data_IF_268174047886
#
_entry.id   IF_268174047886
#
_cell.length_a   1.000
_cell.length_b   1.000
_cell.length_c   1.000
_cell.angle_alpha   90.00
_cell.angle_beta   90.00
_cell.angle_gamma   90.00
#
_symmetry.space_group_name_H-M   'P 1'
#
loop_
_entity.id
_entity.type
_entity.pdbx_description
1 polymer ?
#
# COMPACT_ATOMS: atom_id res chain seq x y z
N UNK A 1 27.78 -11.17 8.47
CA UNK A 1 27.65 -11.19 6.70
C UNK A 1 27.10 -9.86 6.06
N UNK A 2 28.44 -9.11 5.63
CA UNK A 2 28.15 -7.63 5.22
C UNK A 2 27.24 -7.47 3.68
N UNK A 3 26.14 -6.97 3.42
CA UNK A 3 25.94 -6.95 2.07
C UNK A 3 26.04 -4.96 1.60
N UNK A 4 26.79 -4.87 1.24
CA UNK A 4 27.05 -3.65 0.37
C UNK A 4 26.41 -3.29 -0.60
N UNK A 5 25.38 -1.89 -0.21
CA UNK A 5 24.60 -1.83 -1.12
C UNK A 5 25.22 -0.61 -1.99
N UNK A 6 25.40 -1.01 -3.39
CA UNK A 6 26.20 -0.65 -4.31
C UNK A 6 25.35 -1.19 -5.87
N UNK A 7 24.68 -0.73 -6.11
CA UNK A 7 23.52 -1.08 -7.23
C UNK A 7 22.93 -2.40 -7.55
N UNK A 8 21.85 -2.05 -7.80
CA UNK A 8 20.92 -3.49 -7.99
C UNK A 8 20.69 -4.26 -6.59
N UNK A 9 19.57 -4.06 -5.71
CA UNK A 9 18.68 -4.74 -5.05
C UNK A 9 18.45 -6.35 -5.66
N UNK A 10 19.33 -7.27 -5.91
CA UNK A 10 18.86 -8.08 -6.81
C UNK A 10 17.48 -9.31 -5.65
N UNK A 11 16.67 -8.96 -6.03
CA UNK A 11 15.93 -10.32 -5.12
C UNK A 11 15.91 -11.62 -5.19
N UNK A 12 16.78 -12.17 -5.30
CA UNK A 12 17.10 -13.60 -5.35
C UNK A 12 16.47 -13.80 -3.77
N UNK A 13 14.92 -14.38 -3.72
CA UNK A 13 15.25 -15.51 -3.14
C UNK A 13 14.88 -15.12 -1.54
N UNK A 14 14.71 -13.91 -1.05
CA UNK A 14 14.41 -13.55 0.51
C UNK A 14 13.42 -12.93 0.59
N UNK A 15 12.27 -13.12 1.20
CA UNK A 15 11.34 -12.51 2.00
C UNK A 15 12.10 -11.67 2.38
N UNK A 16 12.33 -10.51 2.73
CA UNK A 16 12.94 -8.98 3.30
C UNK A 16 11.91 -9.16 4.62
N UNK A 17 12.17 -10.13 5.95
CA UNK A 17 11.15 -9.77 6.90
C UNK A 17 11.84 -9.31 7.81
N UNK A 18 11.86 -8.07 7.69
CA UNK A 18 12.40 -6.87 8.45
C UNK A 18 11.66 -6.72 9.73
N UNK A 19 11.76 -7.71 10.61
CA UNK A 19 11.03 -8.03 11.77
C UNK A 19 11.79 -7.37 12.62
N UNK A 20 11.63 -5.48 13.15
CA UNK A 20 12.07 -4.62 13.93
C UNK A 20 12.85 -3.96 14.20
N UNK A 21 13.90 -3.71 12.90
CA UNK A 21 15.23 -3.11 13.09
C UNK A 21 14.93 -2.10 12.11
N UNK A 22 14.86 -0.43 12.54
CA UNK A 22 15.13 0.21 11.09
C UNK A 22 16.40 -0.30 10.64
N UNK A 23 16.52 -0.35 9.16
CA UNK A 23 17.44 -0.20 8.60
C UNK A 23 17.29 0.76 7.43
N UNK A 24 18.56 0.90 7.41
CA UNK A 24 19.41 2.31 6.63
C UNK A 24 19.26 2.14 5.03
N UNK A 25 18.22 1.16 4.44
CA UNK A 25 18.18 0.87 3.48
C UNK A 25 17.49 2.29 2.26
N UNK A 26 18.47 2.67 1.40
CA UNK A 26 17.95 3.97 1.03
C UNK A 26 17.84 3.65 -0.51
N UNK A 27 17.70 4.67 -1.64
CA UNK A 27 17.42 4.83 -2.50
C UNK A 27 16.02 4.46 -3.18
N UNK A 28 15.62 4.02 -4.76
CA UNK A 28 14.33 3.82 -5.23
C UNK A 28 14.36 2.26 -5.07
N UNK A 29 12.94 2.48 -4.45
CA UNK A 29 12.50 0.66 -4.69
C UNK A 29 12.13 0.47 -5.89
N UNK A 30 12.54 -0.23 -6.87
CA UNK A 30 12.31 -0.47 -8.36
C UNK A 30 11.31 -2.33 -7.92
N UNK A 31 10.13 -2.04 -8.94
CA UNK A 31 9.54 -3.47 -8.75
C UNK A 31 9.54 -4.01 -10.06
N UNK A 32 10.25 -3.03 -10.80
CA UNK A 32 10.26 -4.08 -12.40
C UNK A 32 10.61 -5.92 -12.89
N UNK A 33 11.36 -5.96 -11.44
CA UNK A 33 12.75 -6.71 -11.69
C UNK A 33 12.31 -7.43 -10.18
N UNK A 34 11.05 -7.96 -10.10
CA UNK A 34 10.25 -8.98 -8.69
C UNK A 34 10.34 -9.81 -9.54
N UNK A 35 10.54 -11.13 -8.96
CA UNK A 35 10.88 -13.10 -9.46
C UNK A 35 8.82 -13.02 -9.23
N UNK A 36 8.51 -13.67 -10.38
CA UNK A 36 7.21 -13.71 -10.64
C UNK A 36 6.62 -14.90 -9.88
N UNK A 37 7.42 -15.39 -9.20
CA UNK A 37 7.07 -16.45 -8.10
C UNK A 37 6.72 -15.75 -6.40
N UNK A 38 7.16 -14.21 -6.42
CA UNK A 38 7.36 -14.05 -5.39
C UNK A 38 5.68 -13.48 -4.96
N UNK A 39 5.21 -13.75 -3.58
CA UNK A 39 3.65 -13.54 -2.99
C UNK A 39 3.88 -12.75 -1.69
N UNK A 40 5.09 -12.72 -1.36
CA UNK A 40 4.97 -11.72 -0.02
C UNK A 40 5.84 -10.51 -0.33
N UNK A 41 5.80 -9.15 -0.18
CA UNK A 41 7.02 -8.43 -0.34
C UNK A 41 7.12 -7.36 0.92
N UNK A 42 7.81 -7.25 1.67
CA UNK A 42 7.80 -6.72 2.97
C UNK A 42 9.10 -5.75 3.36
N UNK A 43 8.76 -4.45 3.15
CA UNK A 43 9.92 -3.28 2.93
C UNK A 43 9.85 -2.41 3.60
N UNK A 44 9.25 -2.77 4.89
CA UNK A 44 8.61 -1.37 5.86
C UNK A 44 9.95 -1.50 6.78
N UNK A 45 10.12 -0.14 7.18
CA UNK A 45 11.24 0.76 8.23
C UNK A 45 12.64 0.71 7.58
N UNK A 46 12.35 1.41 6.72
CA UNK A 46 13.30 1.93 5.90
C UNK A 46 13.47 3.40 5.49
N UNK A 47 14.05 3.55 4.40
CA UNK A 47 14.47 5.20 4.06
C UNK A 47 14.38 5.10 2.61
N UNK A 48 13.82 4.15 2.17
CA UNK A 48 13.40 4.52 0.45
C UNK A 48 12.40 5.68 0.35
N UNK A 49 13.52 6.37 -0.92
CA UNK A 49 12.15 7.73 -1.59
C UNK A 49 12.43 7.35 -3.01
N UNK A 50 11.44 8.38 -3.76
CA UNK A 50 11.04 8.48 -4.85
C UNK A 50 9.51 7.63 -5.23
N UNK A 51 9.17 7.06 -6.53
CA UNK A 51 7.89 6.25 -6.36
C UNK A 51 7.76 5.44 -6.52
N UNK A 52 6.56 4.52 -6.37
CA UNK A 52 6.32 3.33 -6.97
C UNK A 52 5.47 3.01 -7.97
N UNK A 53 5.89 2.05 -8.65
CA UNK A 53 5.00 1.88 -9.75
C UNK A 53 4.44 0.60 -9.56
N UNK A 54 2.99 0.16 -9.05
CA UNK A 54 2.34 -0.90 -8.92
C UNK A 54 2.05 -1.46 -10.07
N UNK A 55 2.13 -1.10 -11.12
CA UNK A 55 1.66 -2.05 -12.28
C UNK A 55 2.68 -3.30 -12.83
N UNK A 56 3.85 -3.15 -11.98
CA UNK A 56 5.06 -4.08 -12.58
C UNK A 56 5.12 -5.32 -11.28
N UNK A 57 4.10 -5.25 -10.33
CA UNK A 57 4.05 -6.15 -9.44
C UNK A 57 3.33 -8.12 -9.87
N UNK A 58 4.09 -9.19 -9.51
CA UNK A 58 3.66 -10.28 -9.91
C UNK A 58 2.31 -10.64 -9.91
N UNK A 59 1.94 -10.89 -10.54
CA UNK A 59 -0.06 -11.39 -11.00
C UNK A 59 -0.06 -12.31 -9.50
N UNK A 60 0.78 -13.25 -8.86
CA UNK A 60 0.52 -14.00 -7.40
C UNK A 60 1.05 -13.40 -6.63
N UNK A 61 1.64 -11.83 -6.75
CA UNK A 61 1.65 -11.35 -5.15
C UNK A 61 0.28 -11.03 -4.59
N UNK A 62 0.56 -11.74 -3.15
CA UNK A 62 -0.92 -11.73 -2.33
C UNK A 62 -0.23 -10.84 -1.02
N UNK A 63 0.72 -10.03 -0.47
CA UNK A 63 1.22 -9.58 0.03
C UNK A 63 1.98 -8.11 -0.18
N UNK A 64 2.08 -6.81 -0.22
CA UNK A 64 2.72 -5.54 -0.03
C UNK A 64 2.69 -4.57 0.88
N UNK A 65 3.60 -4.58 1.66
CA UNK A 65 3.90 -3.95 3.04
C UNK A 65 5.30 -3.55 2.80
N UNK A 66 4.75 -1.66 2.01
CA UNK A 66 6.35 -0.84 2.05
C UNK A 66 6.12 0.20 3.32
N UNK A 67 5.61 -0.16 4.17
CA UNK A 67 5.15 1.50 5.18
C UNK A 67 6.23 1.94 5.99
N UNK A 68 5.95 3.18 6.67
CA UNK A 68 7.62 3.69 7.15
C UNK A 68 8.78 4.10 6.49
N UNK A 69 8.60 4.55 5.56
CA UNK A 69 9.79 5.06 4.37
C UNK A 69 9.50 6.22 4.39
N UNK A 70 10.46 7.13 3.03
CA UNK A 70 9.95 8.38 2.36
C UNK A 70 9.58 8.53 1.22
N UNK A 71 9.00 7.27 0.53
CA UNK A 71 8.09 7.18 -0.94
C UNK A 71 7.32 8.33 -0.90
N UNK A 72 7.09 8.64 -2.18
CA UNK A 72 6.56 9.94 -2.70
C UNK A 72 6.36 9.53 -3.74
N UNK A 73 5.35 10.57 -4.44
CA UNK A 73 4.55 10.80 -5.77
C UNK A 73 3.07 10.04 -5.73
N UNK A 74 2.21 10.01 -6.89
CA UNK A 74 1.19 8.98 -6.79
C UNK A 74 1.57 7.81 -6.91
N UNK A 75 0.17 7.09 -6.70
CA UNK A 75 0.20 5.67 -6.53
C UNK A 75 -1.50 5.41 -7.45
N UNK A 76 -1.36 4.48 -8.49
CA UNK A 76 -2.49 3.74 -9.07
C UNK A 76 -2.69 2.55 -9.01
N UNK A 77 -4.32 2.32 -8.12
CA UNK A 77 -4.18 1.14 -7.46
C UNK A 77 -5.38 0.61 -7.72
N UNK A 78 -5.55 0.82 -9.19
CA UNK A 78 -5.83 0.21 -10.31
C UNK A 78 -5.15 -0.86 -10.77
N UNK A 79 -4.13 -0.77 -10.89
CA UNK A 79 -3.35 -1.58 -11.28
C UNK A 79 -2.38 -2.61 -10.21
N UNK A 80 -3.02 -3.13 -8.88
CA UNK A 80 -2.56 -3.83 -8.40
C UNK A 80 -2.82 -5.01 -8.43
N UNK A 81 -2.12 -6.08 -8.02
CA UNK A 81 -1.98 -7.82 -8.57
C UNK A 81 -3.50 -8.12 -8.32
N UNK A 82 -4.06 -8.70 -9.07
CA UNK A 82 -5.28 -9.87 -8.94
C UNK A 82 -5.70 -10.44 -8.21
N UNK A 83 -4.23 -10.86 -7.32
CA UNK A 83 -4.08 -12.23 -6.07
C UNK A 83 -4.02 -11.11 -4.73
N UNK A 84 -3.55 -9.70 -5.16
CA UNK A 84 -3.57 -9.21 -3.89
C UNK A 84 -4.75 -9.20 -2.94
N UNK A 85 -4.13 -9.16 -1.64
CA UNK A 85 -4.88 -9.88 -0.07
C UNK A 85 -4.59 -8.78 0.85
N UNK A 86 -3.57 -8.25 0.80
CA UNK A 86 -3.30 -6.81 1.71
C UNK A 86 -1.86 -6.31 1.40
N UNK A 87 -2.78 -4.55 1.36
CA UNK A 87 -1.43 -4.00 0.81
C UNK A 87 -1.63 -2.71 2.43
N UNK A 88 -0.26 -2.35 2.47
CA UNK A 88 0.16 -1.28 3.35
C UNK A 88 1.12 -0.32 2.89
N UNK A 89 0.72 0.93 2.58
CA UNK A 89 1.27 2.15 1.90
C UNK A 89 1.58 3.30 3.61
N UNK A 90 0.90 3.04 4.30
CA UNK A 90 1.22 3.69 5.34
C UNK A 90 2.52 4.29 5.66
N UNK A 91 2.51 5.46 6.46
CA UNK A 91 3.14 6.45 6.80
C UNK A 91 4.79 6.81 6.04
N UNK A 92 4.13 7.44 4.58
CA UNK A 92 5.03 7.51 3.41
C UNK A 92 4.95 9.06 2.88
N UNK A 93 5.27 9.41 2.07
CA UNK A 93 5.04 11.03 1.73
C UNK A 93 4.28 10.45 0.08
N UNK A 94 3.58 9.30 -0.31
CA UNK A 94 2.13 9.15 -0.76
C UNK A 94 1.31 10.49 -1.41
N UNK A 95 1.25 10.93 -2.55
CA UNK A 95 0.56 12.34 -2.38
C UNK A 95 -0.55 12.03 -3.51
N UNK A 96 -1.56 12.66 -4.09
CA UNK A 96 -2.56 12.79 -5.15
C UNK A 96 -3.46 12.06 -5.06
N UNK A 97 -4.62 11.84 -5.93
CA UNK A 97 -5.81 11.09 -5.50
C UNK A 97 -5.67 9.50 -5.49
N UNK A 98 -6.58 8.81 -5.17
CA UNK A 98 -6.39 7.24 -4.78
C UNK A 98 -8.21 7.06 -5.74
N UNK A 99 -7.97 5.80 -6.57
CA UNK A 99 -8.91 5.45 -7.22
C UNK A 99 -9.11 3.96 -6.41
N UNK A 100 -10.15 3.83 -5.99
CA UNK A 100 -10.82 2.58 -4.73
C UNK A 100 -11.51 1.73 -5.98
N UNK A 101 -11.89 2.16 -7.15
CA UNK A 101 -13.04 1.14 -7.65
C UNK A 101 -12.75 0.18 -8.95
N UNK A 102 -11.78 0.08 -8.50
CA UNK A 102 -10.87 -1.12 -9.80
C UNK A 102 -9.63 -2.15 -8.34
N UNK A 103 -9.99 -2.12 -7.08
CA UNK A 103 -9.37 -2.84 -6.26
C UNK A 103 -9.88 -4.34 -6.55
N UNK A 104 -8.97 -5.18 -6.29
CA UNK A 104 -8.52 -6.79 -6.05
C UNK A 104 -9.62 -7.29 -4.90
N UNK A 105 -10.52 -8.20 -5.87
CA UNK A 105 -11.75 -8.56 -5.25
C UNK A 105 -11.60 -9.32 -3.99
N UNK A 106 -10.47 -10.07 -3.97
CA UNK A 106 -9.82 -10.66 -2.69
C UNK A 106 -8.92 -9.63 -1.43
N UNK A 107 -8.76 -8.73 -1.65
CA UNK A 107 -8.02 -7.51 -0.96
C UNK A 107 -8.72 -7.21 0.17
N UNK A 108 -8.44 -7.71 1.13
CA UNK A 108 -8.80 -7.54 2.75
C UNK A 108 -8.40 -6.64 3.62
N UNK A 109 -7.10 -6.02 3.28
CA UNK A 109 -6.71 -4.99 4.52
C UNK A 109 -5.83 -4.20 3.17
N UNK A 110 -6.13 -2.41 3.78
CA UNK A 110 -5.59 -1.42 3.13
C UNK A 110 -5.33 -0.07 3.51
N UNK A 111 -4.17 0.03 3.64
CA UNK A 111 -3.46 0.86 4.74
C UNK A 111 -3.05 2.11 3.87
N UNK A 112 -3.69 3.16 3.89
CA UNK A 112 -3.06 4.21 3.27
C UNK A 112 -2.81 5.24 4.27
N UNK A 113 -3.33 5.49 5.70
CA UNK A 113 -3.15 6.81 6.57
C UNK A 113 -1.65 7.04 6.84
N UNK A 114 -1.57 8.26 7.25
CA UNK A 114 -0.14 8.62 7.49
C UNK A 114 0.38 9.18 6.38
N UNK A 115 -0.38 9.58 4.80
CA UNK A 115 0.01 9.85 3.75
C UNK A 115 -0.55 11.25 3.20
N UNK A 116 0.25 12.19 2.14
CA UNK A 116 -0.16 13.38 1.89
C UNK A 116 -1.69 12.73 0.76
N UNK A 117 -2.40 12.19 0.63
CA UNK A 117 -3.35 11.64 -0.20
C UNK A 117 -4.41 12.58 -0.20
N UNK A 118 -4.38 13.09 -1.26
CA UNK A 118 -6.20 14.30 -1.49
C UNK A 118 -7.00 13.96 -2.45
N UNK A 119 -7.87 14.63 -2.22
CA UNK A 119 -9.01 14.65 -3.44
C UNK A 119 -10.49 13.59 -2.67
N UNK A 120 -11.39 13.76 -3.52
CA UNK A 120 -12.42 12.93 -3.40
C UNK A 120 -12.24 11.66 -3.52
N UNK A 121 -12.76 10.27 -2.97
CA UNK A 121 -12.41 8.82 -3.13
C UNK A 121 -14.33 8.70 -2.81
N UNK A 122 -14.44 7.88 -3.99
CA UNK A 122 -15.53 6.88 -4.12
C UNK A 122 -15.07 5.36 -3.34
N UNK A 123 -15.84 5.48 -2.54
CA UNK A 123 -15.74 4.64 -1.48
C UNK A 123 -17.23 3.35 -1.71
N UNK A 124 -17.90 3.19 -2.67
CA UNK A 124 -19.05 2.46 -2.98
C UNK A 124 -18.52 1.35 -3.48
N UNK A 125 -17.61 1.17 -4.07
CA UNK A 125 -16.82 -0.08 -5.19
C UNK A 125 -16.08 -0.81 -4.20
N UNK A 126 -15.71 -0.64 -2.77
CA UNK A 126 -14.81 -1.32 -2.31
C UNK A 126 -14.88 -2.50 -1.82
N UNK A 127 -14.08 -3.45 -2.02
CA UNK A 127 -14.55 -5.10 -2.43
C UNK A 127 -15.24 -5.50 -1.40
N UNK A 128 -15.96 -6.38 -1.60
CA UNK A 128 -17.02 -7.28 0.04
C UNK A 128 -16.30 -7.83 1.19
N UNK A 129 -14.91 -8.58 0.25
CA UNK A 129 -13.99 -9.28 1.16
C UNK A 129 -12.97 -8.18 2.20
N UNK A 130 -12.97 -7.09 1.91
CA UNK A 130 -12.26 -5.94 2.44
C UNK A 130 -13.13 -6.03 4.76
N UNK A 131 -11.78 -6.11 5.17
CA UNK A 131 -12.07 -6.09 6.69
C UNK A 131 -11.32 -5.14 7.24
N UNK A 132 -10.26 -4.70 6.74
CA UNK A 132 -9.99 -3.24 7.17
C UNK A 132 -9.31 -2.19 6.21
N UNK A 133 -10.03 -1.06 6.58
CA UNK A 133 -9.51 0.30 5.48
C UNK A 133 -9.07 1.29 6.54
N UNK A 134 -7.96 1.68 6.43
CA UNK A 134 -7.17 2.97 6.91
C UNK A 134 -7.07 4.05 6.20
N UNK A 135 -7.89 4.53 6.00
CA UNK A 135 -7.24 6.02 5.95
C UNK A 135 -6.89 7.52 6.39
N UNK A 136 -7.15 6.81 7.83
CA UNK A 136 -7.13 8.07 8.85
C UNK A 136 -5.26 9.28 8.64
N UNK A 137 -5.46 9.98 9.16
CA UNK A 137 -4.22 10.90 8.52
C UNK A 137 -4.00 11.34 7.48
N UNK A 138 -4.90 11.39 6.23
CA UNK A 138 -4.62 11.91 5.10
C UNK A 138 -5.59 13.16 5.10
N UNK A 139 -5.82 13.66 3.92
CA UNK A 139 -6.56 15.09 3.07
C UNK A 139 -7.69 14.33 2.19
N UNK A 140 -7.88 12.80 2.10
CA UNK A 140 -9.05 12.08 1.13
C UNK A 140 -10.13 12.94 2.38
N UNK A 141 -11.15 13.06 0.93
CA UNK A 141 -12.58 13.13 1.17
C UNK A 141 -13.62 12.18 0.62
N UNK A 142 -14.73 12.24 0.97
CA UNK A 142 -15.79 11.16 0.70
C UNK A 142 -16.66 10.78 1.72
N UNK A 143 -17.29 9.72 1.73
CA UNK A 143 -18.99 9.31 2.17
C UNK A 143 -18.83 7.88 2.41
N UNK A 144 -18.07 7.07 3.52
CA UNK A 144 -18.38 5.55 3.39
C UNK A 144 -19.98 5.02 4.04
N UNK A 145 -21.05 4.67 3.77
CA UNK A 145 -22.18 3.98 4.11
C UNK A 145 -22.20 2.25 4.35
N UNK A 146 -21.90 2.64 5.67
CA UNK A 146 -22.11 0.97 6.54
C UNK A 146 -22.91 0.26 6.43
N UNK A 147 -23.79 0.30 5.08
CA UNK A 147 -24.83 -0.71 5.06
C UNK A 147 -24.45 -1.70 3.93
N UNK A 148 -23.44 -0.92 3.14
CA UNK A 148 -22.71 -1.73 1.84
C UNK A 148 -21.32 -2.53 1.72
N UNK A 149 -20.65 -2.59 3.03
CA UNK A 149 -19.41 -2.69 2.95
C UNK A 149 -19.38 -3.49 4.11
N UNK A 150 -18.75 -4.81 3.86
CA UNK A 150 -18.78 -5.91 5.46
C UNK A 150 -17.34 -5.23 5.85
N UNK A 151 -17.30 -4.25 6.30
CA UNK A 151 -15.54 -3.85 6.39
C UNK A 151 -15.60 -3.64 8.00
N UNK A 152 -15.07 -4.58 8.70
CA UNK A 152 -14.89 -5.34 10.42
C UNK A 152 -14.35 -3.76 10.69
N UNK A 153 -13.47 -3.44 10.27
CA UNK A 153 -12.75 -2.20 11.04
C UNK A 153 -12.59 -0.92 9.69
N UNK A 154 -12.68 0.09 10.11
CA UNK A 154 -12.38 1.43 9.46
C UNK A 154 -12.11 2.58 10.28
N UNK A 155 -10.97 2.89 9.71
CA UNK A 155 -10.44 4.39 10.40
C UNK A 155 -10.27 5.23 9.33
N UNK A 156 -11.00 6.22 9.75
CA UNK A 156 -11.35 7.42 9.09
C UNK A 156 -10.83 8.83 9.62
N UNK A 157 -10.16 8.42 11.11
CA UNK A 157 -9.59 9.33 12.36
C UNK A 157 -8.86 10.73 11.90
N UNK A 158 -8.69 11.72 11.68
CA UNK A 158 -7.99 13.23 10.96
C UNK A 158 -7.97 13.05 9.50
N UNK A 159 -9.11 12.46 8.83
CA UNK A 159 -9.50 12.70 7.08
C UNK A 159 -10.32 13.81 6.68
N UNK A 160 -10.52 13.82 6.12
CA UNK A 160 -12.54 14.50 5.72
C UNK A 160 -13.12 12.99 5.32
N UNK A 161 -12.78 12.29 5.25
CA UNK A 161 -13.76 11.23 5.06
C UNK A 161 -14.65 10.87 6.24
N UNK A 162 -16.19 10.73 5.91
CA UNK A 162 -17.27 10.81 6.84
C UNK A 162 -18.07 8.88 6.84
N UNK A 163 -17.78 8.85 7.88
CA UNK A 163 -18.42 7.28 8.01
C UNK A 163 -20.15 7.51 8.42
N UNK A 164 -20.72 7.26 7.50
CA UNK A 164 -22.00 7.11 8.14
C UNK A 164 -22.58 5.69 8.08
N UNK A 165 -22.86 4.81 8.98
CA UNK A 165 -22.77 3.84 9.82
C UNK A 165 -24.62 3.27 9.20
#
# INVERSE_FOLDING_TARGET
MRIRVERHVQFSNCAIKTKTKQNYFSGSLTLHSLPKALQELLVSVNQFIGSVDLAHLPDGLLILVVAQNQLSGSVDLTRLSPSMEILTLSENMFSGTVDLTRLPQHLSSLHLNKNPFIGETDFSQIPKSMEFLNVARTKLSGTIYGGEANIGVISVSKSHVKYIP
#
